data_IF_386760528987
#
_entry.id   IF_386760528987
#
_cell.length_a   1.000
_cell.length_b   1.000
_cell.length_c   1.000
_cell.angle_alpha   90.00
_cell.angle_beta   90.00
_cell.angle_gamma   90.00
#
_symmetry.space_group_name_H-M   'P 1'
#
loop_
_entity.id
_entity.type
_entity.pdbx_description
1 polymer ?
#
# COMPACT_ATOMS: atom_id res chain seq x y z
N UNK A 1 -14.84 0.76 -5.22
CA UNK A 1 -13.87 1.17 -4.13
C UNK A 1 -13.60 -0.25 -3.11
N UNK A 2 -12.70 -0.88 -3.17
CA UNK A 2 -12.48 -2.45 -2.08
C UNK A 2 -12.81 -2.06 -1.49
N UNK A 3 -13.20 -2.93 -0.50
CA UNK A 3 -13.08 -2.92 0.98
C UNK A 3 -12.05 -4.45 1.70
N UNK A 4 -11.81 -4.08 2.94
CA UNK A 4 -10.60 -4.86 2.83
C UNK A 4 -11.11 -5.47 4.49
N UNK A 5 -11.51 -6.68 4.58
CA UNK A 5 -11.76 -7.12 5.74
C UNK A 5 -10.87 -7.80 6.46
N UNK A 6 -11.22 -7.41 8.05
CA UNK A 6 -10.07 -8.17 8.94
C UNK A 6 -10.22 -7.54 10.24
N UNK A 7 -8.84 -7.30 10.76
CA UNK A 7 -8.98 -7.09 12.34
C UNK A 7 -8.37 -6.00 12.49
N UNK A 8 -8.49 -5.22 13.41
CA UNK A 8 -7.77 -4.03 14.32
C UNK A 8 -7.62 -4.55 15.59
N UNK A 9 -6.29 -4.61 15.98
CA UNK A 9 -6.16 -4.26 17.61
C UNK A 9 -5.06 -3.19 18.13
N UNK A 10 -5.49 -2.83 19.67
CA UNK A 10 -4.75 -2.13 20.09
C UNK A 10 -5.15 -2.28 21.60
N UNK A 11 -4.24 -1.04 22.67
CA UNK A 11 -4.69 -1.47 24.49
C UNK A 11 -5.76 -2.42 24.80
N UNK A 12 -7.25 -1.63 24.38
CA UNK A 12 -8.16 -2.30 24.44
C UNK A 12 -8.92 -3.10 24.29
N UNK A 13 -8.31 -4.00 22.76
CA UNK A 13 -9.12 -5.20 22.19
C UNK A 13 -8.56 -5.53 20.90
N UNK A 14 -9.34 -6.40 19.87
CA UNK A 14 -9.40 -6.80 18.81
C UNK A 14 -10.67 -6.44 18.23
N UNK A 15 -10.88 -6.00 16.99
CA UNK A 15 -12.07 -5.62 17.00
C UNK A 15 -12.35 -5.76 15.39
N UNK A 16 -13.24 -6.20 15.06
CA UNK A 16 -13.80 -6.66 13.83
C UNK A 16 -13.79 -5.35 12.20
N UNK A 17 -13.02 -4.94 11.42
CA UNK A 17 -13.06 -3.87 10.60
C UNK A 17 -13.37 -4.60 9.15
N UNK A 18 -14.22 -3.30 8.41
CA UNK A 18 -13.93 -2.97 7.01
C UNK A 18 -13.24 -1.75 6.78
N UNK A 19 -12.16 -2.19 5.83
CA UNK A 19 -11.33 -1.10 5.37
C UNK A 19 -11.30 -0.71 4.28
N UNK A 20 -12.32 0.59 4.11
CA UNK A 20 -12.62 1.00 2.74
C UNK A 20 -11.13 1.48 1.96
N UNK A 21 -10.63 1.18 0.86
CA UNK A 21 -9.74 2.23 -0.28
C UNK A 21 -9.95 2.62 -1.17
N UNK A 22 -9.90 4.00 -1.70
CA UNK A 22 -10.48 4.43 -2.65
C UNK A 22 -8.85 4.44 -3.64
N UNK A 23 -7.85 4.10 -3.14
CA UNK A 23 -6.56 4.19 -3.63
C UNK A 23 -5.87 5.70 -4.02
N UNK A 24 -6.54 5.93 -3.03
CA UNK A 24 -5.67 7.42 -2.38
C UNK A 24 -5.39 7.34 -0.72
N UNK A 25 -7.06 7.17 -0.63
CA UNK A 25 -6.79 6.99 1.40
C UNK A 25 -7.93 5.70 1.85
N UNK A 26 -7.38 5.50 3.13
CA UNK A 26 -8.01 3.68 3.56
C UNK A 26 -9.07 4.74 4.87
N UNK A 27 -10.42 4.29 4.81
CA UNK A 27 -11.23 4.84 5.81
C UNK A 27 -11.73 3.70 6.81
N UNK A 28 -11.69 3.47 7.86
CA UNK A 28 -12.51 2.32 8.59
C UNK A 28 -13.12 2.98 9.76
N UNK A 29 -14.02 2.43 10.95
CA UNK A 29 -14.66 2.61 11.66
C UNK A 29 -14.94 1.98 12.74
N UNK A 30 -14.61 1.99 14.46
CA UNK A 30 -14.61 1.13 15.51
C UNK A 30 -15.54 1.91 16.12
N UNK A 31 -16.58 1.20 16.07
CA UNK A 31 -18.31 1.77 17.27
C UNK A 31 -18.32 3.19 16.56
N UNK A 32 -18.10 4.19 17.53
CA UNK A 32 -18.46 5.68 16.88
C UNK A 32 -17.01 6.23 16.34
N UNK A 33 -16.20 5.83 16.45
CA UNK A 33 -14.51 6.31 16.04
C UNK A 33 -14.63 6.09 14.55
N UNK A 34 -14.68 6.73 13.73
CA UNK A 34 -13.94 6.87 12.42
C UNK A 34 -12.64 7.36 12.45
N UNK A 35 -11.43 6.87 11.53
CA UNK A 35 -10.51 7.17 11.03
C UNK A 35 -10.18 6.85 9.61
N UNK A 36 -9.35 8.23 9.15
CA UNK A 36 -9.48 7.77 7.57
C UNK A 36 -7.89 7.91 7.56
N UNK A 37 -6.69 7.81 6.68
CA UNK A 37 -5.28 7.88 6.34
C UNK A 37 -5.10 7.37 4.89
N UNK A 38 -4.08 8.33 4.26
CA UNK A 38 -3.43 8.08 3.10
C UNK A 38 -2.58 7.07 2.91
N UNK A 39 -1.86 6.37 3.85
CA UNK A 39 -1.33 5.12 4.45
C UNK A 39 -1.87 4.49 5.61
N UNK A 40 -1.07 3.40 5.72
CA UNK A 40 -1.57 2.13 6.59
C UNK A 40 -0.82 2.56 7.91
N UNK A 41 0.31 3.38 7.55
CA UNK A 41 0.59 4.37 9.29
C UNK A 41 0.35 5.45 9.60
N UNK A 42 -0.88 5.98 8.86
CA UNK A 42 -1.09 7.54 8.49
C UNK A 42 -2.43 7.46 9.25
N UNK A 43 -3.02 6.72 9.87
CA UNK A 43 -4.39 7.12 10.48
C UNK A 43 -4.60 8.15 11.11
N UNK A 44 -5.31 8.58 10.99
CA UNK A 44 -6.03 9.84 11.81
C UNK A 44 -7.57 9.73 12.21
N UNK A 45 -7.87 9.89 13.50
CA UNK A 45 -9.34 10.53 14.12
C UNK A 45 -10.19 11.60 13.62
N UNK A 46 -11.05 10.95 13.00
CA UNK A 46 -12.01 12.28 12.07
C UNK A 46 -12.65 12.91 13.20
N UNK A 47 -12.99 13.99 13.03
CA UNK A 47 -13.85 15.10 14.15
C UNK A 47 -13.60 14.71 15.44
N UNK A 48 -12.38 14.95 16.15
CA UNK A 48 -11.51 14.58 17.86
C UNK A 48 -13.00 15.14 18.22
N UNK A 49 -13.05 16.47 18.44
CA UNK A 49 -13.86 17.62 18.75
C UNK A 49 -15.05 16.90 19.45
N UNK A 50 -15.70 15.87 18.82
CA UNK A 50 -16.78 15.36 18.80
C UNK A 50 -16.66 14.66 20.41
N UNK A 51 -15.59 14.11 20.46
CA UNK A 51 -15.12 13.04 21.95
C UNK A 51 -14.90 13.93 23.23
N UNK A 52 -14.99 13.03 24.23
CA UNK A 52 -14.65 13.51 25.56
C UNK A 52 -13.15 12.94 25.95
N UNK A 53 -12.41 13.38 27.06
CA UNK A 53 -10.82 12.62 26.81
C UNK A 53 -10.99 11.71 26.97
N UNK A 54 -11.88 11.25 28.21
CA UNK A 54 -12.11 9.89 28.62
C UNK A 54 -12.29 8.94 27.76
N UNK A 55 -13.58 9.18 26.48
CA UNK A 55 -13.59 8.68 25.16
C UNK A 55 -12.36 8.42 24.38
N UNK A 56 -11.62 9.31 24.24
CA UNK A 56 -9.78 9.13 23.44
C UNK A 56 -9.04 8.86 24.21
N UNK A 57 -9.45 8.11 25.62
CA UNK A 57 -7.68 7.46 25.61
C UNK A 57 -8.32 5.76 25.56
N UNK A 58 -9.10 5.43 24.73
CA UNK A 58 -9.18 4.47 23.88
C UNK A 58 -8.23 4.02 23.40
N UNK A 59 -7.35 4.80 22.83
CA UNK A 59 -6.66 4.65 21.60
C UNK A 59 -5.71 5.76 22.05
N UNK A 60 -4.05 5.30 21.30
CA UNK A 60 -3.11 5.60 21.07
C UNK A 60 -3.23 6.93 20.48
N UNK A 61 -3.17 7.96 20.50
CA UNK A 61 -3.20 9.33 19.80
C UNK A 61 -2.06 10.30 20.17
N UNK A 62 -1.32 10.54 18.86
CA UNK A 62 -0.58 11.64 19.02
C UNK A 62 -0.68 12.38 18.02
N UNK A 63 -0.83 14.04 18.63
CA UNK A 63 -1.07 15.45 18.21
C UNK A 63 0.06 15.79 16.92
N UNK A 64 -0.29 15.54 15.86
CA UNK A 64 0.92 16.62 14.51
C UNK A 64 -0.17 17.34 14.12
N UNK A 65 1.10 18.50 13.91
CA UNK A 65 0.95 19.86 13.20
C UNK A 65 1.42 20.15 12.20
N UNK A 66 0.34 20.05 11.44
CA UNK A 66 0.91 20.68 10.00
C UNK A 66 0.46 21.59 9.97
N UNK A 67 1.18 23.08 9.30
CA UNK A 67 0.92 24.63 9.53
C UNK A 67 -0.18 24.93 10.51
N UNK A 68 -1.40 25.28 9.91
CA UNK A 68 -2.27 25.83 10.79
C UNK A 68 -3.12 24.12 11.24
N UNK A 69 -3.47 23.30 10.50
CA UNK A 69 -4.27 21.83 10.95
C UNK A 69 -3.91 21.12 12.07
N UNK A 70 -4.37 20.91 12.89
CA UNK A 70 -3.56 19.66 13.91
C UNK A 70 -4.82 18.53 13.79
N UNK A 71 -4.21 17.03 13.49
CA UNK A 71 -4.34 15.67 13.37
C UNK A 71 -3.62 15.01 14.66
N UNK A 72 -5.15 14.46 15.08
CA UNK A 72 -4.76 13.24 15.97
C UNK A 72 -4.65 11.86 15.22
N UNK A 73 -3.17 11.30 14.86
CA UNK A 73 -3.03 10.08 14.86
C UNK A 73 -2.66 9.10 15.84
N UNK A 74 -3.41 7.81 15.11
CA UNK A 74 -3.08 6.63 15.84
C UNK A 74 -2.37 6.59 15.56
N UNK A 75 -1.77 5.48 16.89
CA UNK A 75 -0.02 5.23 16.85
C UNK A 75 -0.34 3.76 17.66
N UNK A 76 -0.09 2.95 17.98
CA UNK A 76 0.48 1.73 18.83
C UNK A 76 -1.04 0.58 18.42
N UNK A 77 -0.94 -0.06 17.38
CA UNK A 77 -2.34 -0.97 17.10
C UNK A 77 -1.03 -1.68 15.57
N UNK A 78 -2.40 -2.70 15.83
CA UNK A 78 -2.10 -4.01 14.78
C UNK A 78 -3.34 -3.85 13.74
N UNK A 79 -3.04 -3.82 12.40
CA UNK A 79 -3.75 -4.04 11.50
C UNK A 79 -3.87 -5.21 10.51
N UNK A 80 -4.96 -6.78 10.43
CA UNK A 80 -4.83 -8.06 9.48
C UNK A 80 -6.07 -7.55 8.71
N UNK A 81 -5.50 -7.76 7.45
CA UNK A 81 -6.24 -7.68 6.41
C UNK A 81 -6.44 -8.49 5.07
N UNK A 82 -7.64 -8.51 4.31
CA UNK A 82 -7.52 -9.74 3.62
C UNK A 82 -7.80 -8.67 2.14
N UNK A 83 -6.76 -8.94 1.19
CA UNK A 83 -6.46 -7.99 0.36
C UNK A 83 -6.58 -8.54 -0.87
N UNK A 84 -7.36 -8.65 -1.84
CA UNK A 84 -7.77 -9.64 -3.19
C UNK A 84 -7.00 -8.85 -4.24
N UNK A 85 -6.42 -9.75 -5.05
CA UNK A 85 -5.49 -9.35 -5.97
C UNK A 85 -5.25 -9.64 -6.91
N UNK A 86 -4.74 -9.66 -8.50
CA UNK A 86 -4.84 -10.41 -9.41
C UNK A 86 -3.25 -10.68 -9.59
N UNK A 87 -2.93 -11.62 -10.05
CA UNK A 87 -1.91 -12.12 -10.61
C UNK A 87 -1.85 -12.72 -12.13
N UNK A 88 -0.95 -12.13 -12.88
CA UNK A 88 -0.61 -12.89 -14.12
C UNK A 88 0.11 -14.02 -14.47
N UNK A 89 -0.26 -14.93 -14.84
CA UNK A 89 0.66 -16.19 -15.04
C UNK A 89 1.65 -15.83 -16.16
N UNK A 90 2.72 -16.04 -16.37
CA UNK A 90 3.97 -15.43 -17.30
C UNK A 90 4.09 -16.99 -18.36
N UNK A 91 3.07 -17.84 -18.39
CA UNK A 91 3.43 -19.14 -19.20
C UNK A 91 2.08 -18.79 -19.97
N UNK A 92 0.74 -18.35 -19.66
CA UNK A 92 -0.29 -19.15 -20.11
C UNK A 92 -0.68 -17.50 -20.27
N UNK A 93 -0.75 -16.35 -19.73
CA UNK A 93 -1.19 -15.36 -20.05
C UNK A 93 -2.43 -14.95 -18.77
N UNK A 94 -2.92 -15.96 -18.35
CA UNK A 94 -4.50 -16.09 -17.32
C UNK A 94 -3.71 -15.07 -16.06
N UNK A 95 -5.39 -14.94 -15.77
CA UNK A 95 -5.48 -13.89 -14.40
C UNK A 95 -5.95 -14.60 -13.70
N UNK A 96 -4.83 -14.78 -12.38
CA UNK A 96 -5.35 -15.80 -11.20
C UNK A 96 -5.77 -14.76 -9.97
N UNK A 97 -6.88 -15.03 -9.34
CA UNK A 97 -6.96 -14.28 -8.21
C UNK A 97 -6.68 -14.92 -6.55
N UNK A 98 -6.23 -14.31 -6.23
CA UNK A 98 -5.82 -14.32 -4.58
C UNK A 98 -5.95 -14.03 -3.65
N UNK A 99 -5.88 -14.42 -2.41
CA UNK A 99 -6.72 -13.68 -1.34
C UNK A 99 -4.91 -13.39 -0.50
N UNK A 100 -4.36 -12.26 -0.54
CA UNK A 100 -3.83 -11.82 0.52
C UNK A 100 -3.89 -11.88 2.00
N UNK A 101 -3.16 -11.90 2.81
CA UNK A 101 -3.09 -11.84 4.56
C UNK A 101 -2.00 -10.60 4.85
N UNK A 102 -2.52 -9.71 5.00
CA UNK A 102 -1.27 -8.65 5.26
C UNK A 102 -1.83 -8.27 6.63
N UNK A 103 -0.54 -8.25 7.72
CA UNK A 103 -0.80 -8.18 9.00
C UNK A 103 0.78 -7.24 9.29
N UNK A 104 -0.19 -5.78 9.82
CA UNK A 104 0.88 -4.56 10.04
C UNK A 104 0.86 -4.38 10.91
N UNK A 105 2.03 -3.74 11.63
CA UNK A 105 1.73 -3.56 12.90
C UNK A 105 2.58 -2.43 12.76
N UNK A 106 1.99 -1.24 13.76
CA UNK A 106 2.85 -0.11 13.55
C UNK A 106 2.86 -0.12 15.33
N UNK A 107 4.32 0.00 16.42
CA UNK A 107 4.70 -0.03 17.36
C UNK A 107 5.79 0.90 18.06
N UNK A 108 5.90 1.60 18.70
CA UNK A 108 6.83 2.56 19.07
C UNK A 108 7.60 3.35 17.75
N UNK A 109 6.99 4.00 16.87
CA UNK A 109 7.75 4.51 15.76
C UNK A 109 8.16 3.55 14.97
N UNK A 110 7.93 2.17 15.26
CA UNK A 110 8.12 1.31 14.37
C UNK A 110 7.10 0.55 13.60
N UNK A 111 7.41 0.56 12.49
CA UNK A 111 6.52 -0.03 11.05
C UNK A 111 6.93 -1.54 10.79
N UNK A 112 6.22 -2.65 11.16
CA UNK A 112 6.54 -4.21 9.71
C UNK A 112 4.99 -4.42 9.15
N UNK A 113 5.06 -5.22 8.47
CA UNK A 113 4.21 -6.13 8.26
C UNK A 113 4.92 -7.07 7.48
N UNK A 114 4.01 -8.42 7.73
CA UNK A 114 4.07 -9.33 7.19
C UNK A 114 2.95 -9.97 6.45
N UNK A 115 3.13 -10.00 4.73
CA UNK A 115 2.23 -10.66 3.86
C UNK A 115 2.33 -12.08 3.43
N UNK A 116 1.23 -12.79 3.35
CA UNK A 116 1.22 -13.95 3.72
C UNK A 116 0.03 -14.36 2.15
N UNK A 117 0.50 -15.79 1.10
CA UNK A 117 -1.39 -16.25 0.81
C UNK A 117 -0.95 -17.41 0.61
N UNK A 118 -1.38 -18.17 -0.40
CA UNK A 118 -1.12 -19.65 -0.67
C UNK A 118 -1.66 -19.57 -2.56
N UNK A 119 -1.19 -20.43 -3.11
CA UNK A 119 -1.70 -20.61 -4.31
C UNK A 119 -0.93 -21.91 -5.01
N UNK A 120 -2.36 -22.11 -5.29
CA UNK A 120 -1.93 -23.58 -5.48
C UNK A 120 -0.92 -24.16 -4.36
N UNK A 121 -0.33 -25.23 -4.68
CA UNK A 121 0.34 -25.98 -3.46
C UNK A 121 1.38 -25.02 -2.68
N UNK A 122 1.49 -24.10 -3.16
CA UNK A 122 3.02 -22.97 -2.47
C UNK A 122 2.41 -22.18 -1.72
N UNK A 123 2.68 -21.72 -0.54
CA UNK A 123 2.81 -20.63 0.04
C UNK A 123 4.00 -19.50 -0.26
N UNK A 124 3.73 -18.27 -0.37
CA UNK A 124 4.10 -17.27 -0.05
C UNK A 124 4.07 -16.17 1.05
N UNK A 125 5.19 -16.02 1.54
CA UNK A 125 5.45 -15.01 2.71
C UNK A 125 6.56 -14.09 2.43
N UNK A 126 6.25 -12.73 3.06
CA UNK A 126 7.16 -11.73 3.07
C UNK A 126 7.26 -11.21 4.12
N UNK A 127 8.45 -10.29 4.89
CA UNK A 127 8.10 -9.35 5.89
C UNK A 127 9.13 -8.41 5.49
N UNK A 128 8.28 -7.10 5.61
CA UNK A 128 9.34 -5.94 5.36
C UNK A 128 8.02 -4.42 5.99
N UNK A 129 9.05 -3.21 6.36
CA UNK A 129 8.72 -2.31 6.75
C UNK A 129 8.33 -1.43 5.65
N UNK A 130 7.56 -1.89 4.51
CA UNK A 130 7.63 -1.19 3.25
C UNK A 130 6.79 -2.36 2.03
N UNK A 131 5.67 -1.84 1.86
CA UNK A 131 4.78 -2.49 0.73
C UNK A 131 5.31 -2.61 -0.46
N UNK A 132 6.26 -2.05 -1.18
CA UNK A 132 7.37 -2.30 -2.40
C UNK A 132 8.29 -3.56 -1.70
N UNK A 133 8.83 -3.37 -0.36
CA UNK A 133 9.85 -4.33 -0.34
C UNK A 133 8.83 -5.85 -0.38
N UNK A 134 7.90 -5.86 0.40
CA UNK A 134 6.86 -7.20 0.57
C UNK A 134 6.57 -7.93 -0.71
N UNK A 135 6.61 -6.66 -1.72
CA UNK A 135 5.82 -7.22 -3.00
C UNK A 135 7.18 -7.53 -3.94
N UNK A 136 8.39 -6.87 -3.46
CA UNK A 136 9.03 -7.26 -4.37
C UNK A 136 9.56 -9.30 -3.60
N UNK A 137 9.98 -8.81 -2.67
CA UNK A 137 10.16 -10.32 -1.98
C UNK A 137 9.18 -11.72 -2.31
N UNK A 138 8.00 -10.94 -2.52
CA UNK A 138 7.12 -12.08 -2.91
C UNK A 138 7.38 -12.21 -4.39
N UNK A 139 7.68 -11.31 -5.31
CA UNK A 139 7.83 -11.40 -6.96
C UNK A 139 8.97 -12.08 -6.85
N UNK A 140 10.09 -12.33 -6.43
CA UNK A 140 11.22 -13.14 -5.99
C UNK A 140 11.00 -14.50 -6.07
N UNK A 141 9.91 -14.72 -4.94
CA UNK A 141 9.27 -15.72 -4.78
C UNK A 141 8.86 -16.99 -5.75
N UNK A 142 7.97 -15.95 -7.02
CA UNK A 142 7.12 -16.52 -7.87
C UNK A 142 8.56 -17.06 -9.12
N UNK A 143 9.82 -16.72 -8.78
CA UNK A 143 10.90 -17.06 -9.72
C UNK A 143 10.57 -17.24 -11.21
N UNK A 144 9.84 -15.73 -11.06
CA UNK A 144 9.50 -15.82 -13.22
C UNK A 144 8.07 -16.47 -13.74
N UNK A 145 7.00 -17.32 -12.50
CA UNK A 145 6.12 -18.32 -13.11
C UNK A 145 4.76 -17.03 -12.99
N UNK A 146 5.25 -15.87 -12.01
CA UNK A 146 3.81 -14.80 -11.72
C UNK A 146 3.90 -13.53 -11.83
N UNK A 147 3.27 -12.30 -12.13
CA UNK A 147 3.27 -11.01 -12.00
C UNK A 147 2.19 -10.33 -11.65
N UNK A 148 2.55 -9.64 -10.51
CA UNK A 148 1.46 -8.38 -9.89
C UNK A 148 0.49 -7.54 -11.41
N UNK A 149 -0.46 -7.82 -11.09
CA UNK A 149 -1.19 -7.35 -12.38
C UNK A 149 -2.01 -5.76 -10.95
N UNK A 150 -1.43 -5.32 -11.22
CA UNK A 150 -1.57 -3.46 -10.13
C UNK A 150 -0.55 -2.74 -10.67
N UNK A 151 -0.51 -1.61 -10.04
CA UNK A 151 0.19 -0.58 -10.00
C UNK A 151 1.89 -0.89 -9.82
N UNK A 152 2.39 -1.59 -8.64
CA UNK A 152 3.44 -2.23 -8.40
C UNK A 152 3.90 -2.99 -9.50
N UNK A 153 3.58 -3.78 -10.10
CA UNK A 153 3.62 -4.69 -11.68
C UNK A 153 3.43 -3.92 -12.56
N UNK A 154 3.22 -2.35 -12.58
CA UNK A 154 2.62 -1.73 -13.60
C UNK A 154 4.38 -1.50 -14.70
N UNK A 155 4.26 -1.04 -15.98
CA UNK A 155 5.50 -1.08 -16.54
C UNK A 155 5.74 0.98 -16.47
N UNK A 156 3.81 1.60 -16.27
CA UNK A 156 4.42 2.81 -16.49
C UNK A 156 4.78 3.82 -14.89
N UNK A 157 4.31 2.42 -13.95
CA UNK A 157 4.24 2.89 -12.33
C UNK A 157 5.45 2.68 -11.67
N UNK A 158 5.89 4.40 -11.39
CA UNK A 158 7.23 4.31 -10.47
C UNK A 158 7.13 5.00 -9.42
N UNK A 159 8.04 5.14 -8.57
CA UNK A 159 8.06 5.37 -6.95
C UNK A 159 8.74 6.98 -6.70
N UNK A 160 8.66 7.45 -6.15
CA UNK A 160 9.17 9.12 -5.67
C UNK A 160 10.69 8.87 -5.58
N UNK A 161 11.86 9.46 -6.08
CA UNK A 161 13.15 9.66 -5.93
C UNK A 161 13.33 9.96 -4.25
N UNK A 162 12.01 10.71 -3.81
CA UNK A 162 12.06 10.74 -2.32
C UNK A 162 11.53 10.39 -1.45
N UNK A 163 11.23 9.44 -1.67
CA UNK A 163 10.83 8.25 -0.82
C UNK A 163 9.33 8.17 -0.85
N UNK A 164 9.02 6.98 0.08
CA UNK A 164 7.40 7.06 0.14
C UNK A 164 6.81 6.44 1.72
N UNK A 165 5.80 6.39 2.32
CA UNK A 165 5.38 5.60 3.47
C UNK A 165 5.21 4.26 3.26
N UNK A 166 4.64 3.56 4.23
CA UNK A 166 4.90 2.09 4.07
C UNK A 166 4.01 1.57 2.69
N UNK A 167 2.57 2.11 2.44
CA UNK A 167 2.12 1.97 1.06
C UNK A 167 1.89 3.15 0.16
N UNK A 168 2.95 2.85 -0.15
CA UNK A 168 3.72 4.49 -1.15
C UNK A 168 2.58 4.28 -2.38
N UNK A 169 2.61 6.16 -2.61
CA UNK A 169 2.09 6.83 -3.57
C UNK A 169 3.41 5.98 -4.91
N UNK A 170 2.44 5.46 -5.93
CA UNK A 170 3.15 5.00 -7.38
C UNK A 170 2.45 6.19 -8.08
N UNK A 171 3.75 6.90 -8.66
CA UNK A 171 3.71 8.13 -9.85
C UNK A 171 3.20 7.26 -10.99
N UNK A 172 2.20 7.49 -11.61
CA UNK A 172 1.99 6.93 -12.91
C UNK A 172 2.20 8.08 -14.39
N UNK A 173 3.10 7.48 -15.13
CA UNK A 173 4.11 8.01 -16.24
C UNK A 173 3.56 7.80 -17.64
N UNK A 174 2.26 7.61 -17.69
CA UNK A 174 1.75 6.71 -19.18
C UNK A 174 1.07 7.92 -20.03
N UNK A 175 0.74 9.45 -19.63
CA UNK A 175 0.77 10.59 -20.08
C UNK A 175 2.32 10.98 -21.00
N UNK A 176 3.48 10.02 -20.69
CA UNK A 176 4.64 10.32 -21.23
C UNK A 176 5.44 9.28 -21.45
N UNK A 177 4.65 7.96 -22.00
CA UNK A 177 5.57 6.86 -22.01
C UNK A 177 6.59 6.35 -22.39
N UNK A 178 7.12 6.68 -23.46
CA UNK A 178 7.99 7.17 -24.74
C UNK A 178 9.26 7.71 -23.37
N UNK A 179 9.03 9.21 -23.36
CA UNK A 179 10.27 9.52 -22.00
C UNK A 179 10.08 8.41 -20.65
N UNK A 180 9.62 8.18 -20.71
CA UNK A 180 9.70 7.06 -18.90
C UNK A 180 10.30 6.47 -19.50
N UNK A 181 10.33 5.37 -21.07
CA UNK A 181 10.95 4.05 -21.54
C UNK A 181 12.22 4.59 -21.50
N UNK A 182 12.69 5.44 -21.50
CA UNK A 182 14.37 6.21 -21.75
C UNK A 182 14.81 6.31 -20.65
N UNK A 183 14.40 6.72 -19.42
CA UNK A 183 14.92 6.55 -17.93
C UNK A 183 15.48 5.30 -17.61
N UNK A 184 17.41 5.78 -17.46
CA UNK A 184 18.32 4.72 -16.83
C UNK A 184 18.48 5.19 -15.68
N UNK A 185 18.33 6.10 -14.41
CA UNK A 185 18.93 6.43 -13.34
C UNK A 185 17.51 7.60 -12.84
N UNK A 186 18.15 7.95 -11.88
CA UNK A 186 17.41 8.99 -10.90
C UNK A 186 17.14 10.47 -11.54
N UNK A 187 18.86 10.63 -12.46
CA UNK A 187 18.61 11.97 -13.00
C UNK A 187 17.91 11.79 -14.24
N UNK A 188 17.39 11.04 -14.63
CA UNK A 188 16.66 11.07 -16.22
C UNK A 188 15.41 11.21 -15.45
N UNK A 189 15.11 10.51 -14.70
CA UNK A 189 13.62 10.24 -14.14
C UNK A 189 13.54 12.17 -13.39
N UNK A 190 14.54 12.36 -13.27
CA UNK A 190 14.13 14.07 -12.64
C UNK A 190 13.77 14.93 -13.44
N UNK A 191 14.02 14.47 -14.67
CA UNK A 191 13.62 15.71 -16.41
C UNK A 191 12.17 15.25 -16.58
N UNK A 192 11.70 14.21 -16.15
CA UNK A 192 10.54 13.89 -16.78
C UNK A 192 9.17 14.95 -16.48
N UNK A 193 8.60 14.97 -16.97
CA UNK A 193 7.13 16.20 -17.28
C UNK A 193 6.45 15.80 -15.10
N UNK A 194 5.44 16.70 -15.39
CA UNK A 194 4.34 16.09 -14.15
C UNK A 194 3.75 15.00 -14.75
N UNK A 195 3.62 14.05 -13.89
CA UNK A 195 3.00 12.32 -14.17
C UNK A 195 1.40 12.55 -13.79
N UNK A 196 1.29 11.63 -14.83
CA UNK A 196 -0.81 11.88 -14.81
C UNK A 196 -1.39 11.74 -13.95
N UNK A 197 -0.90 10.88 -13.06
CA UNK A 197 -1.66 10.51 -11.61
C UNK A 197 -0.84 10.10 -10.33
N UNK A 198 -1.30 10.09 -9.37
CA UNK A 198 -0.67 9.44 -7.82
C UNK A 198 -1.52 8.39 -7.68
N UNK A 199 -1.02 6.99 -7.48
CA UNK A 199 -1.91 5.84 -7.01
C UNK A 199 -1.39 4.85 -5.86
N UNK A 200 -2.05 4.71 -5.08
CA UNK A 200 -1.61 3.38 -4.24
C UNK A 200 -0.91 2.07 -4.94
N UNK A 201 0.18 1.21 -4.27
CA UNK A 201 0.51 0.45 -4.95
C UNK A 201 -0.35 -0.85 -5.73
N UNK A 202 -1.43 -1.22 -4.89
CA UNK A 202 -2.47 -2.21 -5.26
C UNK A 202 -3.29 -1.60 -6.30
N UNK A 203 -3.98 -0.92 -6.73
CA UNK A 203 -4.74 0.32 -7.56
C UNK A 203 -3.69 -0.97 -9.23
N UNK A 204 -5.33 -1.09 -9.63
CA UNK A 204 -4.68 -1.17 -11.47
C UNK A 204 -5.72 -0.55 -12.26
N UNK A 205 -5.52 0.30 -13.05
CA UNK A 205 -6.48 1.04 -14.17
C UNK A 205 -6.06 0.17 -15.84
N UNK A 206 -6.81 0.72 -16.77
CA UNK A 206 -7.19 -0.06 -17.71
C UNK A 206 -5.60 0.32 -18.66
N UNK A 207 -4.77 1.31 -18.24
CA UNK A 207 -3.91 1.31 -19.19
C UNK A 207 -2.68 0.42 -18.94
N UNK A 208 -2.53 -0.50 -17.42
CA UNK A 208 -1.85 -1.60 -17.25
C UNK A 208 -1.01 -2.33 -18.38
N UNK A 209 0.00 -1.94 -18.37
CA UNK A 209 0.93 -3.03 -18.97
C UNK A 209 1.94 -3.43 -17.56
N UNK A 210 2.14 -4.91 -18.16
CA UNK A 210 3.00 -5.67 -17.48
C UNK A 210 4.76 -5.42 -17.56
N UNK A 211 5.00 -5.19 -16.17
CA UNK A 211 6.77 -4.89 -16.02
C UNK A 211 7.84 -5.93 -16.21
N UNK A 212 7.82 -6.18 -17.59
CA UNK A 212 8.72 -7.33 -17.50
C UNK A 212 10.18 -6.89 -18.46
N UNK A 213 10.39 -5.80 -18.13
CA UNK A 213 11.95 -5.40 -18.47
C UNK A 213 12.59 -4.80 -17.45
N UNK A 214 13.80 -4.55 -17.54
CA UNK A 214 14.67 -3.42 -16.62
C UNK A 214 14.41 -2.08 -17.22
N UNK A 215 13.78 -1.09 -16.22
CA UNK A 215 13.21 -0.15 -16.85
C UNK A 215 13.13 1.33 -15.31
N UNK A 216 13.34 2.52 -15.67
CA UNK A 216 13.36 3.07 -14.58
C UNK A 216 14.70 3.12 -13.81
N UNK A 217 15.38 3.95 -12.90
CA UNK A 217 16.15 3.73 -11.70
C UNK A 217 15.71 2.40 -10.59
N UNK A 218 14.29 2.15 -10.35
CA UNK A 218 14.21 1.27 -9.70
C UNK A 218 14.42 0.08 -10.26
N UNK A 219 14.47 -0.12 -11.67
CA UNK A 219 14.67 -1.61 -11.84
C UNK A 219 13.41 -2.48 -12.00
N UNK A 220 13.88 -3.62 -12.38
CA UNK A 220 12.69 -4.61 -12.10
C UNK A 220 13.42 -6.11 -11.28
N UNK A 221 12.56 -6.38 -10.43
CA UNK A 221 12.55 -7.88 -9.34
C UNK A 221 12.30 -8.97 -10.59
N UNK A 222 12.68 -10.15 -11.07
CA UNK A 222 12.83 -10.87 -11.67
C UNK A 222 12.50 -12.26 -11.27
#
# INVERSE_FOLDING_TARGET
>A
MPIYHGKFSNKTGTYSVAVHNDYRNFYFQIGVFKFQGFDLDAFELCNPEDFTATELEQFDLVTRQVREEVYLDLTQYQLSLQIPQILIDSQTQEEKEVMMELHFELMNQEEYALLTFQLDDKKYEAKHSLMELLLDDIQCQFEGNYRFKNCYGCLYGDYSVYGQGFMGPVLCFKNQKEAYLEVQNKSDFMLLEKQDATQQELFCCESYACRDRVLGYRGTVL
#
